data_IF_114158193719
#
_entry.id   IF_114158193719
#
_cell.length_a   1.000
_cell.length_b   1.000
_cell.length_c   1.000
_cell.angle_alpha   90.00
_cell.angle_beta   90.00
_cell.angle_gamma   90.00
#
_symmetry.space_group_name_H-M   'P 1'
#
loop_
_entity.id
_entity.type
_entity.pdbx_description
1 polymer ?
#
# COMPACT_ATOMS: atom_id res chain seq x y z
N UNK A 1 -11.36 8.58 29.77
CA UNK A 1 -10.56 7.11 29.06
C UNK A 1 -11.03 6.81 27.16
N UNK A 2 -12.27 6.97 26.88
CA UNK A 2 -13.13 7.17 26.04
C UNK A 2 -12.47 8.23 24.86
N UNK A 3 -11.90 8.99 25.42
CA UNK A 3 -11.13 10.40 24.01
C UNK A 3 -10.59 9.54 23.94
N UNK A 4 -9.06 9.17 24.82
CA UNK A 4 -8.03 8.61 24.31
C UNK A 4 -8.19 7.65 23.19
N UNK A 5 -9.45 6.64 23.34
CA UNK A 5 -9.79 5.13 22.30
C UNK A 5 -9.71 6.25 21.09
N UNK A 6 -10.55 7.27 20.96
CA UNK A 6 -10.94 7.92 19.92
C UNK A 6 -10.27 8.79 19.63
N UNK A 7 -9.04 9.59 19.80
CA UNK A 7 -7.79 10.20 19.00
C UNK A 7 -7.15 8.83 18.77
N UNK A 8 -6.46 7.39 19.19
CA UNK A 8 -6.04 6.79 18.74
C UNK A 8 -6.56 6.10 17.40
N UNK A 9 -7.67 5.95 17.15
CA UNK A 9 -8.24 5.28 16.23
C UNK A 9 -8.26 6.06 15.04
N UNK A 10 -8.49 7.42 15.46
CA UNK A 10 -8.33 8.16 14.13
C UNK A 10 -7.03 8.65 13.94
N UNK A 11 -6.31 8.82 14.54
CA UNK A 11 -4.69 8.64 13.89
C UNK A 11 -4.06 7.34 13.07
N UNK A 12 -4.71 5.90 13.66
CA UNK A 12 -4.28 4.68 12.87
C UNK A 12 -4.84 4.83 11.67
N UNK A 13 -6.23 5.40 11.50
CA UNK A 13 -6.50 5.94 10.26
C UNK A 13 -6.07 6.71 9.25
N UNK A 14 -5.81 7.65 10.01
CA UNK A 14 -5.03 9.05 8.90
C UNK A 14 -3.58 8.08 8.71
N UNK A 15 -2.77 7.48 9.37
CA UNK A 15 -1.52 6.46 9.10
C UNK A 15 -1.73 5.56 7.95
N UNK A 16 -3.05 4.94 8.22
CA UNK A 16 -3.19 4.00 7.01
C UNK A 16 -3.24 4.73 5.86
N UNK A 17 -4.26 5.85 5.35
CA UNK A 17 -4.39 6.51 4.22
C UNK A 17 -3.02 7.05 4.23
N UNK A 18 -1.96 7.69 4.83
CA UNK A 18 -0.54 8.38 4.71
C UNK A 18 0.30 6.96 3.68
N UNK A 19 0.19 6.12 4.16
CA UNK A 19 0.82 4.68 3.78
C UNK A 19 0.96 4.92 2.28
N UNK A 20 -0.25 5.26 1.86
CA UNK A 20 -0.43 5.31 0.00
C UNK A 20 0.35 6.11 -0.50
N UNK A 21 0.80 7.52 0.95
CA UNK A 21 0.98 8.68 -0.11
C UNK A 21 2.86 8.06 -0.31
N UNK A 22 3.30 7.24 -1.06
CA UNK A 22 4.47 7.00 -1.29
C UNK A 22 5.69 8.03 -1.82
N UNK A 23 6.95 8.30 -0.84
CA UNK A 23 7.38 7.44 -0.35
C UNK A 23 7.08 8.01 1.04
N UNK A 24 6.74 9.13 1.67
CA UNK A 24 6.74 9.58 2.83
C UNK A 24 5.88 8.27 3.87
N UNK A 25 4.77 8.01 3.68
CA UNK A 25 4.05 7.02 4.16
C UNK A 25 5.32 5.96 4.76
N UNK A 26 5.68 5.39 4.06
CA UNK A 26 7.00 3.85 4.03
C UNK A 26 8.00 4.40 5.17
N UNK A 27 8.53 5.57 4.91
CA UNK A 27 9.39 6.18 5.66
C UNK A 27 9.15 6.23 7.35
N UNK A 28 7.72 7.22 7.30
CA UNK A 28 7.16 7.59 8.85
C UNK A 28 6.96 6.15 9.22
N UNK A 29 6.25 5.15 8.68
CA UNK A 29 6.22 4.24 9.22
C UNK A 29 6.94 3.41 9.94
N UNK A 30 8.50 3.21 9.33
CA UNK A 30 9.85 2.48 10.14
C UNK A 30 10.18 3.41 11.23
N UNK A 31 10.42 4.54 11.69
CA UNK A 31 10.28 5.87 12.37
C UNK A 31 9.51 5.35 13.42
N UNK A 32 8.37 5.29 13.62
CA UNK A 32 7.72 5.08 14.52
C UNK A 32 6.85 3.38 15.22
N UNK A 33 7.43 3.06 16.40
CA UNK A 33 7.55 1.83 16.79
C UNK A 33 5.95 1.67 17.52
N UNK A 34 4.87 2.88 17.58
CA UNK A 34 3.71 2.76 17.90
C UNK A 34 3.20 2.17 16.68
N UNK A 35 3.40 2.82 15.73
CA UNK A 35 2.53 2.32 14.08
C UNK A 35 3.08 1.05 13.88
N UNK A 36 4.04 0.90 14.01
CA UNK A 36 4.03 -0.29 13.83
C UNK A 36 4.05 -1.50 14.57
N UNK A 37 3.32 -1.56 15.53
CA UNK A 37 2.76 -2.00 16.65
C UNK A 37 1.21 -2.36 16.06
N UNK A 38 0.76 -1.02 15.12
CA UNK A 38 -0.72 -1.04 15.00
C UNK A 38 -0.53 -1.94 13.75
N UNK A 39 -1.15 -2.94 13.74
CA UNK A 39 -1.96 -4.27 12.84
C UNK A 39 -2.19 -3.60 11.25
N UNK A 40 -3.25 -2.34 11.64
CA UNK A 40 -4.18 -1.75 10.43
C UNK A 40 -3.20 -1.28 10.02
N UNK A 41 -2.70 -0.27 10.29
CA UNK A 41 -1.54 0.28 9.59
C UNK A 41 -0.57 -0.21 9.02
N UNK A 42 0.20 -1.49 9.64
CA UNK A 42 1.08 -2.02 9.12
C UNK A 42 0.58 -2.89 8.05
N UNK A 43 -0.61 -3.26 7.92
CA UNK A 43 -1.27 -4.15 7.01
C UNK A 43 -1.03 -3.10 5.67
N UNK A 44 -1.67 -1.86 5.69
CA UNK A 44 -1.77 -0.67 4.56
C UNK A 44 -0.67 -0.84 4.40
N UNK A 45 1.30 -0.16 4.99
CA UNK A 45 2.18 -0.18 4.11
C UNK A 45 2.76 -1.65 3.83
N UNK A 46 2.42 -2.35 4.47
CA UNK A 46 2.60 -3.79 3.29
C UNK A 46 1.89 -3.84 2.46
N UNK A 47 0.60 -3.31 1.99
CA UNK A 47 -0.04 -3.71 1.06
C UNK A 47 0.43 -2.49 -0.04
N UNK A 48 0.69 -1.16 0.30
CA UNK A 48 1.31 -0.24 -0.41
C UNK A 48 3.06 -0.80 -1.32
N UNK A 49 3.62 -1.59 -0.31
CA UNK A 49 4.91 -1.82 -0.54
C UNK A 49 4.84 -2.80 -1.70
N UNK A 50 3.79 -3.44 -1.71
CA UNK A 50 3.55 -4.90 -2.42
C UNK A 50 3.45 -4.03 -3.75
N UNK A 51 2.48 -3.12 -3.87
CA UNK A 51 2.22 -2.33 -5.08
C UNK A 51 3.07 -1.72 -5.65
N UNK A 52 3.69 -1.04 -4.64
CA UNK A 52 5.36 -0.15 -4.99
C UNK A 52 6.10 -1.27 -6.19
N UNK A 53 6.07 -2.83 -5.24
CA UNK A 53 6.95 -3.57 -6.03
C UNK A 53 6.38 -3.94 -7.25
N UNK A 54 5.15 -4.13 -7.56
CA UNK A 54 4.65 -4.44 -8.65
C UNK A 54 4.65 -3.11 -9.95
N UNK A 55 4.55 -2.03 -9.69
CA UNK A 55 4.83 -0.88 -10.26
C UNK A 55 6.36 -0.68 -10.62
N UNK A 56 6.84 -1.13 -9.76
CA UNK A 56 8.86 -1.36 -10.57
C UNK A 56 8.91 -2.42 -11.72
N UNK A 57 8.27 -3.39 -11.08
CA UNK A 57 8.54 -4.39 -12.27
C UNK A 57 7.61 -4.37 -13.61
N UNK A 58 6.57 -3.28 -13.51
CA UNK A 58 6.02 -3.37 -14.95
C UNK A 58 6.49 -2.35 -15.88
N UNK A 59 7.23 -1.49 -14.95
CA UNK A 59 7.99 -0.68 -15.46
C UNK A 59 9.49 -0.91 -15.88
N UNK A 60 10.03 -1.81 -15.21
CA UNK A 60 11.38 -2.66 -15.87
C UNK A 60 10.74 -3.17 -16.79
N UNK A 61 9.94 -4.38 -16.97
CA UNK A 61 9.45 -5.32 -17.60
C UNK A 61 9.00 -4.14 -18.74
N UNK A 62 8.12 -3.40 -18.77
CA UNK A 62 7.76 -2.37 -20.08
C UNK A 62 9.08 -1.88 -20.85
N UNK A 63 9.72 -1.68 -20.15
CA UNK A 63 11.40 -0.79 -20.60
C UNK A 63 12.07 -1.90 -21.09
N UNK A 64 12.38 -3.00 -20.80
CA UNK A 64 13.14 -3.72 -21.78
C UNK A 64 12.60 -4.38 -22.67
N UNK A 65 10.99 -4.96 -23.10
CA UNK A 65 10.84 -5.92 -23.81
C UNK A 65 9.92 -4.17 -25.20
N UNK A 66 10.77 -4.00 -26.21
CA UNK A 66 10.27 -3.50 -27.35
C UNK A 66 8.77 -3.29 -28.12
N UNK A 67 7.68 -2.40 -28.49
CA UNK A 67 6.59 -2.38 -28.85
C UNK A 67 5.66 -2.84 -27.43
N UNK A 68 5.60 -4.18 -27.31
CA UNK A 68 4.83 -4.52 -26.83
C UNK A 68 5.09 -4.03 -25.03
N UNK A 69 6.38 -4.08 -24.55
CA UNK A 69 6.57 -3.37 -23.19
C UNK A 69 5.69 -1.81 -23.45
N UNK A 70 6.13 -1.45 -24.44
CA UNK A 70 5.76 0.08 -24.69
C UNK A 70 4.01 0.54 -24.48
N UNK A 71 3.69 -0.27 -25.56
CA UNK A 71 2.26 -0.20 -26.26
C UNK A 71 0.87 -0.83 -25.17
N UNK A 72 1.83 -2.26 -24.67
CA UNK A 72 1.08 -2.83 -23.47
C UNK A 72 1.08 -3.05 -22.37
N UNK A 73 2.59 -3.22 -21.90
CA UNK A 73 2.44 -3.67 -20.16
C UNK A 73 2.65 -2.41 -19.81
N UNK A 74 3.25 -1.29 -20.16
CA UNK A 74 3.54 -0.08 -19.61
C UNK A 74 1.90 0.77 -19.17
N UNK A 75 0.63 0.57 -20.65
CA UNK A 75 -0.26 1.41 -20.52
C UNK A 75 -1.01 0.58 -19.32
N UNK A 76 -1.86 -0.77 -19.63
CA UNK A 76 -2.08 -1.69 -19.11
C UNK A 76 -1.35 -1.62 -17.75
N UNK A 77 -0.66 -1.68 -17.47
CA UNK A 77 0.10 -2.43 -16.33
C UNK A 77 -0.33 -0.49 -15.29
N UNK A 78 -0.09 0.45 -15.94
CA UNK A 78 0.13 1.52 -15.14
C UNK A 78 -1.83 2.00 -14.73
N UNK A 79 -2.15 1.64 -15.65
CA UNK A 79 -4.29 1.25 -15.12
C UNK A 79 -4.31 0.63 -14.21
N UNK A 80 -4.08 -0.92 -14.27
CA UNK A 80 -4.00 -1.71 -13.34
C UNK A 80 -3.77 -1.30 -11.65
N UNK A 81 -2.19 -0.67 -12.11
CA UNK A 81 -1.39 -0.14 -10.67
C UNK A 81 -2.21 1.24 -10.43
N UNK A 82 -2.94 2.16 -11.09
CA UNK A 82 -3.85 3.44 -10.59
C UNK A 82 -5.08 2.84 -9.40
N UNK A 83 -5.89 1.54 -10.56
CA UNK A 83 -7.31 1.08 -10.04
C UNK A 83 -6.58 0.45 -8.52
N UNK A 84 -5.62 -0.44 -8.37
CA UNK A 84 -5.56 -1.28 -6.68
C UNK A 84 -5.10 0.12 -6.10
N UNK A 85 -4.24 0.87 -6.41
CA UNK A 85 -3.93 1.94 -5.55
C UNK A 85 -4.94 2.45 -4.90
N UNK A 86 -5.84 3.68 -5.42
CA UNK A 86 -7.49 3.72 -5.45
C UNK A 86 -8.10 2.89 -4.68
N UNK A 87 -8.21 1.34 -4.85
CA UNK A 87 -8.71 0.52 -3.99
C UNK A 87 -8.26 -0.18 -2.72
N UNK A 88 -6.58 0.81 -2.66
CA UNK A 88 -6.25 0.77 -1.28
C UNK A 88 -6.54 1.73 -0.45
N UNK A 89 -6.76 3.14 -0.95
CA UNK A 89 -7.13 4.26 -0.31
C UNK A 89 -8.25 3.73 0.00
N UNK A 90 -9.17 3.64 -0.92
CA UNK A 90 -10.65 3.65 -0.17
C UNK A 90 -10.67 2.60 0.90
N UNK A 91 -10.18 1.59 0.91
CA UNK A 91 -9.85 0.44 2.15
C UNK A 91 -9.76 0.89 3.33
N UNK A 92 -8.81 1.72 3.32
CA UNK A 92 -8.00 2.81 4.31
C UNK A 92 -9.37 3.64 5.04
N UNK A 93 -9.55 4.19 3.97
CA UNK A 93 -10.93 5.91 4.14
C UNK A 93 -11.99 4.57 4.75
N UNK A 94 -12.41 3.28 4.47
CA UNK A 94 -13.25 2.45 4.64
C UNK A 94 -13.00 1.74 6.32
N UNK A 95 -11.57 1.90 6.61
CA UNK A 95 -11.49 1.29 7.96
C UNK A 95 -11.00 -0.10 7.64
N UNK A 96 -10.85 -0.47 6.60
CA UNK A 96 -11.07 -1.91 6.15
C UNK A 96 -9.47 -2.43 5.32
N UNK A 97 -8.70 -3.53 6.45
CA UNK A 97 -7.41 -4.08 6.34
C UNK A 97 -8.07 -5.23 4.91
N UNK A 98 -7.70 -4.95 3.68
CA UNK A 98 -8.62 -5.95 2.62
C UNK A 98 -7.12 -5.91 1.79
N UNK A 99 -6.86 -7.11 1.54
CA UNK A 99 -5.92 -7.25 0.35
C UNK A 99 -6.16 -6.88 -0.45
N UNK A 100 -5.51 -6.33 -1.65
CA UNK A 100 -5.96 -5.65 -3.05
C UNK A 100 -6.13 -7.42 -3.85
N UNK A 101 -6.93 -7.14 -5.05
CA UNK A 101 -6.89 -8.02 -5.66
C UNK A 101 -5.41 -8.51 -6.42
N UNK A 102 -5.16 -9.70 -6.86
CA UNK A 102 -3.99 -10.11 -7.45
C UNK A 102 -2.87 -9.66 -6.98
N UNK A 103 -2.80 -8.79 -6.39
CA UNK A 103 -0.89 -8.94 -5.80
C UNK A 103 -1.11 -8.82 -3.93
N UNK A 104 -2.44 -8.94 -3.59
CA UNK A 104 -2.51 -8.82 -2.39
C UNK A 104 -2.25 -9.87 -1.49
N UNK A 105 -2.17 -11.06 -2.02
CA UNK A 105 -1.34 -12.06 -1.07
C UNK A 105 -0.14 -12.10 -1.14
N UNK A 106 0.63 -11.33 -1.69
CA UNK A 106 2.39 -10.99 -1.84
C UNK A 106 2.69 -10.44 -0.25
N UNK A 107 1.62 -9.43 -0.01
CA UNK A 107 2.19 -9.35 1.37
C UNK A 107 1.72 -9.97 2.53
N UNK A 108 1.23 -10.94 2.85
CA UNK A 108 1.45 -12.37 4.05
C UNK A 108 2.44 -12.95 4.27
N UNK A 109 3.70 -12.89 3.34
CA UNK A 109 4.48 -12.88 3.69
C UNK A 109 5.53 -11.74 4.03
N UNK A 110 5.43 -10.71 4.27
CA UNK A 110 5.72 -9.66 4.58
C UNK A 110 5.59 -9.23 5.77
N UNK A 111 6.72 -9.30 6.96
CA UNK A 111 5.86 -9.67 8.45
C UNK A 111 6.32 -8.50 9.04
N UNK A 112 5.48 -7.08 8.17
CA UNK A 112 6.17 -5.26 9.19
C UNK A 112 4.69 -6.19 10.09
N UNK A 113 5.11 -5.19 10.99
CA UNK A 113 4.26 -5.17 12.13
C UNK A 113 3.91 -6.63 12.78
N UNK A 114 4.44 -7.58 13.07
CA UNK A 114 3.93 -8.79 13.88
C UNK A 114 5.29 -8.46 15.22
#
# INVERSE_FOLDING_TARGET
MERGLILMADNSKLCAILAWLFPIGLIWFFLDDKLRRDKYVAHHVTQSLVLFIFVVAVNIAGTIIPILGWFIILPVGGIMALILWIMGILSAIGGEAKPLPIIGRYGKNIKLGQ
#
